data_IF_213367399861
#
_entry.id   IF_213367399861
#
_cell.length_a   1.000
_cell.length_b   1.000
_cell.length_c   1.000
_cell.angle_alpha   90.00
_cell.angle_beta   90.00
_cell.angle_gamma   90.00
#
_symmetry.space_group_name_H-M   'P 1'
#
loop_
_entity.id
_entity.type
_entity.pdbx_description
1 polymer ?
#
# COMPACT_ATOMS: atom_id res chain seq x y z
N UNK A 1 13.49 -0.46 2.89
CA UNK A 1 12.74 -1.04 1.67
C UNK A 1 11.90 -2.02 1.67
N UNK A 2 12.39 -3.23 1.30
CA UNK A 2 11.77 -4.49 1.40
C UNK A 2 10.67 -4.38 2.94
N UNK A 3 11.12 -4.31 3.60
CA UNK A 3 9.86 -4.37 5.01
C UNK A 3 9.06 -3.45 4.64
N UNK A 4 8.90 -2.00 3.75
CA UNK A 4 7.77 -1.60 3.35
C UNK A 4 6.55 -2.20 2.62
N UNK A 5 7.26 -2.65 1.92
CA UNK A 5 6.34 -3.62 0.61
C UNK A 5 5.74 -4.79 1.00
N UNK A 6 7.17 -5.85 1.85
CA UNK A 6 6.46 -7.36 2.16
C UNK A 6 6.22 -7.13 3.39
N UNK A 7 5.61 -6.15 4.91
CA UNK A 7 5.25 -6.06 5.47
C UNK A 7 6.35 -6.26 6.85
N UNK A 8 7.45 -7.13 6.70
CA UNK A 8 8.46 -7.34 7.20
C UNK A 8 9.81 -7.60 6.77
N UNK A 9 11.15 -7.22 7.53
CA UNK A 9 12.36 -7.46 7.10
C UNK A 9 12.60 -8.87 6.76
N UNK A 10 13.37 -8.73 5.78
CA UNK A 10 14.45 -9.95 6.00
C UNK A 10 15.16 -10.11 6.95
N UNK A 11 15.63 -8.73 7.72
CA UNK A 11 16.44 -9.22 9.05
C UNK A 11 15.37 -8.43 9.45
N UNK A 12 15.22 -8.40 11.17
CA UNK A 12 14.31 -7.56 11.84
C UNK A 12 15.05 -7.79 13.26
N UNK A 13 14.97 -6.63 13.56
CA UNK A 13 14.92 -5.37 13.26
C UNK A 13 16.14 -5.15 12.06
N UNK A 14 16.05 -4.15 11.23
CA UNK A 14 16.34 -4.11 9.87
C UNK A 14 17.77 -3.32 9.92
N UNK A 15 17.90 -3.29 10.97
CA UNK A 15 19.64 -2.80 11.43
C UNK A 15 19.73 -3.42 12.36
N UNK A 16 20.26 -4.42 12.67
CA UNK A 16 20.50 -5.43 13.87
C UNK A 16 21.14 -6.55 13.10
N UNK A 17 22.12 -6.35 12.11
CA UNK A 17 22.83 -7.30 11.53
C UNK A 17 23.96 -8.03 12.69
N UNK A 18 23.48 -8.75 13.45
CA UNK A 18 23.95 -10.12 14.49
C UNK A 18 24.36 -11.05 13.98
N UNK A 19 25.22 -11.73 14.43
CA UNK A 19 25.16 -13.32 14.21
C UNK A 19 24.44 -14.11 15.02
N UNK A 20 24.11 -13.43 16.12
CA UNK A 20 22.98 -14.04 16.87
C UNK A 20 21.44 -13.68 16.11
N UNK A 21 21.14 -12.84 15.22
CA UNK A 21 20.14 -12.58 14.52
C UNK A 21 20.01 -12.95 12.85
N UNK A 22 20.08 -14.16 12.53
CA UNK A 22 20.25 -14.28 11.00
C UNK A 22 19.11 -13.62 9.66
N UNK A 23 19.39 -13.25 8.75
CA UNK A 23 18.19 -13.15 7.70
C UNK A 23 17.26 -14.47 8.17
N UNK A 24 16.19 -14.25 7.84
CA UNK A 24 14.86 -15.12 7.92
C UNK A 24 15.51 -16.04 6.46
N UNK A 25 15.66 -15.17 5.32
CA UNK A 25 16.42 -16.15 4.40
C UNK A 25 17.53 -15.34 3.32
N UNK A 26 18.98 -16.28 3.92
CA UNK A 26 20.13 -15.55 3.75
C UNK A 26 20.24 -15.64 1.90
N UNK A 27 19.61 -16.66 1.24
CA UNK A 27 20.16 -16.63 -0.06
C UNK A 27 18.83 -15.80 -1.17
N UNK A 28 18.02 -15.05 -0.56
CA UNK A 28 17.05 -14.04 -0.76
C UNK A 28 18.34 -13.13 -0.62
N UNK A 29 18.63 -12.53 0.13
CA UNK A 29 19.29 -11.41 0.88
C UNK A 29 20.46 -11.43 -0.64
N UNK A 30 21.15 -12.32 -0.26
CA UNK A 30 21.94 -12.66 -1.31
C UNK A 30 21.76 -12.24 -2.82
N UNK A 31 20.85 -13.04 -3.03
CA UNK A 31 20.44 -12.62 -4.52
C UNK A 31 19.63 -11.23 -4.59
N UNK A 32 18.79 -10.97 -3.64
CA UNK A 32 18.68 -9.35 -3.97
C UNK A 32 20.02 -8.08 -4.15
N UNK A 33 21.08 -8.80 -3.10
CA UNK A 33 22.27 -7.55 -3.29
C UNK A 33 23.30 -7.96 -4.29
N UNK A 34 22.97 -9.04 -5.24
CA UNK A 34 23.73 -9.53 -5.68
C UNK A 34 23.07 -8.72 -7.52
N UNK A 35 21.31 -8.92 -7.59
CA UNK A 35 21.20 -8.02 -8.50
C UNK A 35 21.22 -6.26 -8.27
N UNK A 36 21.17 -5.97 -7.26
CA UNK A 36 21.17 -4.40 -6.70
C UNK A 36 22.32 -3.99 -7.45
N UNK A 37 23.57 -4.70 -7.24
CA UNK A 37 24.93 -4.65 -7.93
C UNK A 37 25.32 -4.58 -9.07
N UNK A 38 24.54 -5.83 -9.90
CA UNK A 38 24.71 -5.61 -10.97
C UNK A 38 23.87 -4.89 -11.73
N UNK A 39 22.88 -4.30 -11.26
CA UNK A 39 21.76 -3.38 -11.92
C UNK A 39 22.45 -1.89 -11.72
N UNK A 40 23.82 -1.49 -11.16
CA UNK A 40 24.53 -0.47 -11.13
C UNK A 40 23.95 0.35 -9.73
N UNK A 41 23.01 -0.30 -8.63
CA UNK A 41 22.75 0.34 -7.20
C UNK A 41 21.52 1.57 -7.78
N UNK A 42 20.83 0.49 -8.75
CA UNK A 42 19.46 1.64 -9.00
C UNK A 42 18.23 0.83 -7.95
N UNK A 43 17.87 1.65 -7.25
CA UNK A 43 16.70 1.49 -6.22
C UNK A 43 15.46 1.30 -6.62
N UNK A 44 14.80 1.88 -8.05
CA UNK A 44 13.77 1.53 -8.48
C UNK A 44 13.84 0.55 -9.36
N UNK A 45 15.22 -0.37 -9.39
CA UNK A 45 14.75 -1.37 -10.38
C UNK A 45 15.07 -2.78 -9.40
N UNK A 46 15.60 -2.07 -7.81
CA UNK A 46 14.93 -3.62 -6.97
C UNK A 46 13.62 -3.36 -6.50
N UNK A 47 12.86 -2.47 -6.70
CA UNK A 47 11.20 -1.58 -5.96
C UNK A 47 10.40 -2.52 -7.16
N UNK A 48 10.93 -2.63 -8.47
CA UNK A 48 10.00 -2.92 -9.55
C UNK A 48 9.94 -4.86 -9.03
N UNK A 49 11.83 -5.19 -9.47
CA UNK A 49 11.82 -6.76 -8.73
C UNK A 49 10.96 -7.27 -7.82
N UNK A 50 11.31 -6.40 -7.03
CA UNK A 50 10.17 -7.09 -5.41
C UNK A 50 8.68 -7.01 -6.03
N UNK A 51 8.01 -5.58 -6.40
CA UNK A 51 6.84 -5.85 -6.96
C UNK A 51 6.21 -6.55 -7.88
N UNK A 52 7.33 -6.91 -8.71
CA UNK A 52 6.80 -8.23 -9.75
C UNK A 52 7.22 -9.39 -9.02
N UNK A 53 7.70 -9.68 -7.61
CA UNK A 53 7.69 -11.18 -7.14
C UNK A 53 6.29 -11.48 -6.78
N UNK A 54 6.47 -13.26 -6.89
CA UNK A 54 5.45 -14.10 -6.87
C UNK A 54 4.76 -13.84 -5.61
N UNK A 55 5.79 -13.67 -4.35
CA UNK A 55 5.87 -13.62 -2.74
C UNK A 55 4.64 -12.22 -2.75
N UNK A 56 5.30 -11.34 -3.83
CA UNK A 56 4.30 -9.58 -3.02
C UNK A 56 3.41 -10.30 -4.02
N UNK A 57 2.73 -10.54 -4.66
CA UNK A 57 1.63 -11.12 -5.48
C UNK A 57 0.71 -11.85 -5.07
N UNK A 58 1.05 -13.19 -3.86
CA UNK A 58 0.17 -14.09 -3.47
C UNK A 58 -0.76 -13.43 -2.47
N UNK A 59 -1.75 -14.03 -2.61
CA UNK A 59 -3.31 -13.57 -2.14
C UNK A 59 -2.94 -13.50 -0.53
N UNK A 60 -3.60 -12.26 0.29
CA UNK A 60 -3.71 -12.15 1.39
C UNK A 60 -4.33 -13.23 2.48
N UNK A 61 -5.33 -14.07 1.71
CA UNK A 61 -6.08 -14.78 2.24
C UNK A 61 -5.02 -16.37 2.15
N UNK A 62 -4.93 -16.47 3.94
CA UNK A 62 -4.22 -17.99 4.46
C UNK A 62 -4.83 -18.81 4.25
N UNK A 63 -4.38 -20.23 3.69
CA UNK A 63 -4.83 -21.24 4.30
C UNK A 63 -4.13 -22.04 5.48
N UNK A 64 -4.87 -23.35 5.67
CA UNK A 64 -4.58 -24.30 7.12
C UNK A 64 -3.27 -24.09 7.17
N UNK A 65 -2.22 -24.07 6.76
CA UNK A 65 -0.73 -24.79 6.31
C UNK A 65 -0.14 -23.31 6.35
N UNK A 66 -0.33 -22.12 6.35
CA UNK A 66 0.28 -20.67 6.42
C UNK A 66 -0.39 -19.52 7.17
N UNK A 67 -1.21 -20.01 8.11
CA UNK A 67 -1.79 -19.40 8.38
C UNK A 67 -1.23 -18.16 9.88
N UNK A 68 -0.23 -18.89 10.44
CA UNK A 68 0.35 -18.84 11.31
C UNK A 68 2.10 -18.38 10.78
N UNK A 69 2.37 -18.26 9.92
CA UNK A 69 3.61 -18.00 8.67
C UNK A 69 3.83 -17.14 8.74
N UNK A 70 4.31 -16.06 9.89
CA UNK A 70 4.61 -14.43 9.37
C UNK A 70 6.41 -14.02 9.29
N UNK A 71 6.63 -15.48 8.68
CA UNK A 71 8.35 -15.48 8.33
C UNK A 71 8.37 -15.64 7.19
N UNK A 72 8.32 -16.31 6.32
CA UNK A 72 8.50 -16.72 4.82
C UNK A 72 7.92 -16.69 3.84
N UNK A 73 6.88 -15.43 3.71
CA UNK A 73 6.33 -14.33 3.04
C UNK A 73 5.35 -15.66 2.33
N UNK A 74 4.54 -16.21 3.04
CA UNK A 74 3.87 -17.81 2.01
C UNK A 74 2.68 -16.89 2.09
N UNK A 75 2.32 -15.63 1.96
CA UNK A 75 1.16 -15.13 1.99
C UNK A 75 1.09 -13.15 1.63
N UNK A 76 0.82 -12.61 1.38
CA UNK A 76 0.63 -10.83 1.62
C UNK A 76 -0.20 -10.85 2.82
N UNK A 77 1.19 -10.21 3.46
CA UNK A 77 0.67 -9.43 4.79
C UNK A 77 -0.10 -8.41 4.44
N UNK A 78 -1.66 -8.19 4.46
CA UNK A 78 -2.34 -6.89 4.35
C UNK A 78 -2.14 -5.48 5.09
N UNK A 79 -1.21 -5.10 4.22
CA UNK A 79 -0.91 -3.65 5.36
C UNK A 79 -2.31 -2.62 4.86
N UNK A 80 -2.53 -1.56 5.93
CA UNK A 80 -3.24 -0.60 5.78
C UNK A 80 -2.59 0.56 4.89
N UNK A 81 -2.86 0.98 3.66
CA UNK A 81 -2.51 1.90 2.80
C UNK A 81 -2.80 3.07 2.65
N UNK A 82 -2.36 3.92 2.82
CA UNK A 82 -2.07 5.62 3.02
C UNK A 82 -3.69 5.64 2.25
N UNK A 83 -4.63 6.87 3.15
CA UNK A 83 -5.77 7.55 2.41
C UNK A 83 -5.64 7.78 1.01
N UNK A 84 -4.48 8.62 0.69
CA UNK A 84 -4.01 8.93 -0.79
C UNK A 84 -3.91 7.96 -1.83
N UNK A 85 -2.91 6.48 -0.94
CA UNK A 85 -2.84 5.61 -1.79
C UNK A 85 -4.56 4.62 -2.29
N UNK A 86 -5.03 5.23 -0.87
CA UNK A 86 -6.43 4.31 -1.20
C UNK A 86 -6.83 4.93 -2.21
N UNK A 87 -7.55 6.46 -2.28
CA UNK A 87 -8.27 7.00 -3.36
C UNK A 87 -7.93 6.61 -4.72
N UNK A 88 -6.47 6.53 -5.27
CA UNK A 88 -5.18 7.01 -6.10
C UNK A 88 -5.95 5.75 -6.48
N UNK A 89 -6.40 4.29 -5.71
CA UNK A 89 -6.22 3.05 -6.05
C UNK A 89 -7.35 2.75 -6.93
N UNK A 90 -8.39 3.40 -5.90
CA UNK A 90 -10.07 3.28 -5.76
C UNK A 90 -10.23 3.78 -6.98
N UNK A 91 -9.50 5.24 -7.57
CA UNK A 91 -9.81 6.04 -9.70
C UNK A 91 -9.16 5.35 -10.07
N UNK A 92 -8.54 4.66 -9.97
CA UNK A 92 -7.41 3.99 -11.18
C UNK A 92 -8.57 2.82 -11.25
N UNK A 93 -9.26 2.02 -10.13
CA UNK A 93 -9.64 0.83 -10.52
C UNK A 93 -11.14 1.28 -11.39
N UNK A 94 -11.81 2.13 -10.73
CA UNK A 94 -13.12 2.70 -10.87
C UNK A 94 -13.04 3.51 -12.29
N UNK A 95 -12.04 4.36 -12.26
CA UNK A 95 -12.16 5.10 -13.60
C UNK A 95 -12.80 6.50 -13.23
N UNK A 96 -13.07 6.69 -11.71
CA UNK A 96 -13.97 8.09 -11.64
C UNK A 96 -12.72 8.70 -11.22
N UNK A 97 -12.65 10.11 -11.58
CA UNK A 97 -11.84 10.80 -10.99
C UNK A 97 -12.87 11.76 -9.64
N UNK A 98 -11.66 11.89 -9.25
CA UNK A 98 -11.73 12.73 -7.76
C UNK A 98 -11.20 13.94 -7.61
N UNK A 99 -11.77 15.09 -7.24
CA UNK A 99 -11.51 16.05 -7.78
C UNK A 99 -11.06 16.91 -6.34
N UNK A 100 -10.41 17.65 -6.28
CA UNK A 100 -9.60 18.24 -5.28
C UNK A 100 -9.79 19.68 -4.84
N UNK A 101 -10.01 20.06 -3.70
CA UNK A 101 -10.57 21.78 -4.15
C UNK A 101 -9.03 22.48 -4.46
N UNK A 102 -8.76 23.53 -4.96
CA UNK A 102 -7.44 24.15 -5.33
C UNK A 102 -6.44 23.34 -6.50
N UNK A 103 -6.98 21.99 -6.57
CA UNK A 103 -6.59 21.56 -7.78
C UNK A 103 -6.96 21.12 -9.29
N UNK A 104 -6.42 20.57 -9.93
CA UNK A 104 -6.64 19.94 -11.48
C UNK A 104 -7.53 18.79 -11.32
N UNK A 105 -8.85 18.50 -12.10
CA UNK A 105 -9.61 17.29 -12.15
C UNK A 105 -8.54 16.15 -12.53
N UNK A 106 -7.44 15.72 -12.44
CA UNK A 106 -6.53 14.65 -13.15
C UNK A 106 -5.20 14.62 -11.84
N UNK A 107 -5.50 15.24 -10.75
CA UNK A 107 -4.61 15.37 -10.03
C UNK A 107 -4.73 14.17 -8.84
N UNK A 108 -3.41 13.34 -9.19
CA UNK A 108 -3.38 12.27 -7.91
C UNK A 108 -3.26 12.83 -6.85
N UNK A 109 -3.86 12.17 -5.89
CA UNK A 109 -4.13 12.51 -4.35
C UNK A 109 -2.61 12.40 -3.49
N UNK A 110 -2.10 11.73 -4.70
CA UNK A 110 -0.55 11.44 -3.88
C UNK A 110 0.56 12.69 -3.74
N UNK A 111 -0.17 13.15 -4.92
CA UNK A 111 1.10 14.44 -5.78
C UNK A 111 0.64 15.90 -4.93
N UNK A 112 -0.30 16.08 -4.09
CA UNK A 112 -0.67 16.56 -3.47
C UNK A 112 0.27 16.90 -2.22
N UNK A 113 0.64 18.33 -2.14
CA UNK A 113 1.64 18.34 -0.88
C UNK A 113 0.92 18.56 0.62
N UNK A 114 -0.14 19.74 0.69
CA UNK A 114 -0.64 19.85 1.65
C UNK A 114 -2.12 20.42 1.34
N UNK A 115 -3.22 20.46 2.31
CA UNK A 115 -4.63 21.39 2.15
C UNK A 115 -5.52 21.47 0.90
N UNK A 116 -5.94 20.04 0.50
CA UNK A 116 -7.12 19.46 0.52
C UNK A 116 -8.24 18.70 0.87
N UNK A 117 -8.44 19.62 1.56
CA UNK A 117 -9.34 18.47 2.83
C UNK A 117 -10.49 17.74 1.97
N UNK A 118 -10.78 16.97 1.33
CA UNK A 118 -11.43 15.85 0.98
C UNK A 118 -11.99 15.21 2.61
N UNK A 119 -13.44 15.11 2.58
CA UNK A 119 -13.80 14.25 3.91
C UNK A 119 -13.48 12.58 4.03
N UNK A 120 -13.48 12.38 2.93
CA UNK A 120 -12.25 11.03 3.10
C UNK A 120 -10.85 11.32 3.51
N UNK A 121 -10.36 12.25 3.23
CA UNK A 121 -8.86 12.45 3.37
C UNK A 121 -9.00 12.94 5.35
N UNK A 122 -9.84 13.41 5.11
CA UNK A 122 -9.99 13.84 6.70
C UNK A 122 -10.22 12.58 7.73
N UNK A 123 -11.11 11.57 7.40
CA UNK A 123 -11.65 10.17 8.23
C UNK A 123 -10.49 9.46 8.14
N UNK A 124 -9.71 9.52 6.93
CA UNK A 124 -8.61 8.55 7.11
C UNK A 124 -6.72 8.78 7.29
N UNK A 125 -7.13 10.16 8.39
CA UNK A 125 -6.27 10.55 9.35
C UNK A 125 -5.20 11.46 8.34
N UNK A 126 -5.62 12.00 7.17
CA UNK A 126 -4.58 13.17 6.66
C UNK A 126 -4.83 14.08 7.31
N UNK A 127 -4.21 13.99 8.80
CA UNK A 127 -4.52 15.32 9.44
C UNK A 127 -3.32 16.33 9.46
N UNK A 128 -1.98 16.08 9.09
CA UNK A 128 -1.35 16.80 8.40
C UNK A 128 -0.37 16.33 7.73
N UNK A 129 0.63 17.26 6.78
CA UNK A 129 1.63 17.64 5.37
C UNK A 129 2.00 15.70 5.18
N UNK A 130 2.36 15.60 4.22
CA UNK A 130 2.59 14.05 3.54
C UNK A 130 3.83 13.38 3.79
N UNK A 131 4.74 14.52 4.72
CA UNK A 131 6.45 14.07 4.85
C UNK A 131 6.02 13.33 5.92
N UNK A 132 5.27 13.65 7.07
CA UNK A 132 4.57 13.20 8.59
C UNK A 132 3.93 11.60 8.50
N UNK A 133 4.58 10.49 7.69
CA UNK A 133 4.17 9.29 7.66
C UNK A 133 4.23 8.81 8.74
N UNK A 134 5.65 8.92 9.64
CA UNK A 134 5.86 7.91 10.92
C UNK A 134 4.59 8.34 12.33
N UNK A 135 4.50 9.23 12.44
CA UNK A 135 3.27 9.69 12.98
C UNK A 135 1.92 9.88 13.23
N UNK A 136 1.32 9.02 12.09
CA UNK A 136 0.10 8.90 11.78
C UNK A 136 -0.60 7.43 12.15
N UNK A 137 -1.54 7.45 13.19
CA UNK A 137 -1.87 6.23 14.03
C UNK A 137 -2.58 5.39 13.34
N UNK A 138 -2.17 3.98 12.76
CA UNK A 138 -3.02 3.01 12.02
C UNK A 138 -3.85 2.83 12.59
N UNK A 139 -4.68 2.85 14.20
CA UNK A 139 -5.37 1.79 14.98
C UNK A 139 -6.63 1.93 13.74
N UNK A 140 -6.89 0.71 13.93
CA UNK A 140 -8.58 0.28 13.72
C UNK A 140 -9.52 1.27 14.14
N UNK A 141 -10.15 2.14 13.38
CA UNK A 141 -11.49 3.06 13.46
C UNK A 141 -12.52 2.65 12.97
N UNK A 142 -13.78 2.64 13.58
CA UNK A 142 -15.12 2.55 12.71
C UNK A 142 -15.88 3.03 12.72
N UNK A 143 -15.17 4.34 12.29
CA UNK A 143 -15.72 5.48 11.24
C UNK A 143 -15.29 5.13 10.09
N UNK A 144 -14.02 4.79 9.99
CA UNK A 144 -13.12 4.49 9.16
C UNK A 144 -13.84 3.03 7.96
N UNK A 145 -14.46 1.95 9.24
CA UNK A 145 -14.91 1.02 8.65
C UNK A 145 -15.73 1.29 7.72
N UNK A 146 -16.99 2.15 8.76
CA UNK A 146 -18.23 2.59 7.97
C UNK A 146 -18.21 3.53 7.13
N UNK A 147 -17.09 3.93 6.87
CA UNK A 147 -16.78 4.87 5.32
C UNK A 147 -16.66 4.30 4.21
N UNK A 148 -15.91 2.97 4.33
CA UNK A 148 -15.48 1.98 3.45
C UNK A 148 -16.74 1.42 2.87
N UNK A 149 -17.82 0.93 4.14
CA UNK A 149 -19.09 -0.08 3.81
C UNK A 149 -20.08 1.47 2.98
N UNK A 150 -20.10 1.95 3.48
CA UNK A 150 -20.93 3.11 3.15
C UNK A 150 -20.93 4.63 2.83
N UNK A 151 -19.54 4.78 2.94
CA UNK A 151 -19.72 6.33 2.83
C UNK A 151 -20.07 7.03 1.23
N UNK A 152 -20.14 8.10 1.56
CA UNK A 152 -20.66 8.92 -0.13
C UNK A 152 -19.55 9.10 -1.42
N UNK A 153 -18.09 8.81 -0.59
CA UNK A 153 -16.90 8.69 -1.88
C UNK A 153 -17.24 7.61 -2.36
N UNK A 154 -17.34 6.24 -1.61
CA UNK A 154 -17.18 5.08 -2.64
C UNK A 154 -18.49 4.79 -3.17
N UNK A 155 -19.22 5.35 -2.73
CA UNK A 155 -21.18 5.27 -3.22
C UNK A 155 -20.68 6.17 -4.63
N UNK A 156 -20.24 7.25 -4.81
CA UNK A 156 -19.94 8.11 -5.68
C UNK A 156 -18.83 7.57 -6.92
N UNK A 157 -17.93 6.77 -6.53
CA UNK A 157 -16.48 5.72 -7.23
C UNK A 157 -17.58 4.29 -7.75
N UNK A 158 -18.24 4.01 -7.07
CA UNK A 158 -19.45 2.93 -7.90
C UNK A 158 -20.24 3.20 -8.66
N UNK A 159 -20.42 4.20 -8.19
CA UNK A 159 -21.96 4.67 -9.34
C UNK A 159 -21.80 5.52 -10.23
N UNK A 160 -20.49 6.09 -10.11
CA UNK A 160 -19.72 6.99 -11.35
C UNK A 160 -20.36 6.68 -12.75
N UNK A 161 -20.69 7.38 -13.74
CA UNK A 161 -21.44 6.99 -15.12
C UNK A 161 -20.14 6.26 -15.65
N UNK A 162 -18.86 6.37 -15.80
CA UNK A 162 -17.70 6.23 -16.45
C UNK A 162 -17.46 4.95 -15.14
N UNK A 163 -17.93 4.31 -14.54
CA UNK A 163 -17.33 3.34 -13.38
C UNK A 163 -17.42 1.77 -14.01
N UNK A 164 -16.42 0.86 -14.06
CA UNK A 164 -16.19 -0.44 -14.41
C UNK A 164 -17.38 -1.45 -13.65
N UNK A 165 -17.84 -0.49 -12.65
CA UNK A 165 -19.03 -1.74 -11.94
C UNK A 165 -20.34 -0.84 -12.60
N UNK A 166 -20.48 0.45 -13.35
CA UNK A 166 -22.13 0.98 -14.00
C UNK A 166 -22.33 -0.69 -15.14
N UNK A 167 -21.59 -1.50 -15.66
CA UNK A 167 -21.16 -2.45 -16.80
C UNK A 167 -21.88 -4.06 -16.27
N UNK A 168 -21.87 -3.63 -14.86
CA UNK A 168 -22.28 -5.40 -14.57
C UNK A 168 -24.10 -5.69 -13.78
N UNK A 169 -24.84 -4.50 -13.87
CA UNK A 169 -25.89 -4.94 -13.96
C UNK A 169 -26.78 -5.69 -15.60
N UNK A 170 -26.96 -6.55 -15.60
CA UNK A 170 -27.74 -7.53 -16.56
C UNK A 170 -28.08 -8.60 -15.57
#
# INVERSE_FOLDING_TARGET
MFKHYMGRGIVEPLDDFRVTNPPTNEALLDALAHDFVENGYRLKHTIRLILNSRAYQLSSVPNDTNRGDFLNYSHYYVRRLLAEELIDSMTEVTGVQETFPGYMADTRAMTIPQGAPTYFLQIFERLKAREVICERDNSPDVAQAMHLISGQTIQHQITGKDGIGSQTRH
#
